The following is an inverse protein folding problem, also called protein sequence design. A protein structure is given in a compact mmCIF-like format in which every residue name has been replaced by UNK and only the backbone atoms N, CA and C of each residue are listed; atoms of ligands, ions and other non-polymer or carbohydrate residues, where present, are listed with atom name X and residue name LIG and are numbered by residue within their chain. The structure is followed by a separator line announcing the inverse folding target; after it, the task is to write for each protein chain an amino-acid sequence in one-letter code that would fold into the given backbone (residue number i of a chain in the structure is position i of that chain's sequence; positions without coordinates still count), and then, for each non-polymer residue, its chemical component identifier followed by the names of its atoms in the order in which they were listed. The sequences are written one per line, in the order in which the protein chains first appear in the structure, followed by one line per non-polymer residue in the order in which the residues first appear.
data_IF_543342779341
#
_entry.id   IF_543342779341
#
_cell.length_a   1.000
_cell.length_b   1.000
_cell.length_c   1.000
_cell.angle_alpha   90.00
_cell.angle_beta   90.00
_cell.angle_gamma   90.00
#
_symmetry.space_group_name_H-M   'P 1'
#
loop_
_entity.id
_entity.type
_entity.pdbx_description
1 polymer ?
#
# COMPACT_ATOMS: atom_id res chain seq x y z
N UNK A 1 14.35 -8.82 -43.22
CA UNK A 1 13.36 -8.79 -42.89
C UNK A 1 12.73 -9.67 -41.02
N UNK A 2 12.77 -10.77 -41.74
CA UNK A 2 13.00 -12.04 -40.03
C UNK A 2 13.88 -11.15 -38.86
N UNK A 3 14.88 -10.71 -38.90
CA UNK A 3 16.27 -10.42 -37.84
C UNK A 3 15.69 -8.84 -37.43
N UNK A 4 15.02 -8.30 -38.67
CA UNK A 4 14.50 -6.90 -38.06
C UNK A 4 13.47 -6.71 -37.27
N UNK A 5 12.83 -7.69 -37.71
CA UNK A 5 11.55 -7.84 -36.79
C UNK A 5 11.63 -8.32 -35.40
N UNK A 6 12.40 -9.39 -35.47
CA UNK A 6 12.98 -10.05 -33.91
C UNK A 6 13.76 -9.17 -33.01
N UNK A 7 14.50 -7.96 -33.43
CA UNK A 7 15.14 -6.92 -33.23
C UNK A 7 14.31 -5.75 -32.71
N UNK A 8 12.89 -5.42 -33.69
CA UNK A 8 11.82 -4.81 -32.77
C UNK A 8 11.11 -5.39 -31.63
N UNK A 9 10.77 -6.29 -31.93
CA UNK A 9 10.09 -6.95 -31.07
C UNK A 9 10.49 -7.30 -29.55
N UNK A 10 11.97 -7.18 -29.42
CA UNK A 10 12.70 -7.74 -28.40
C UNK A 10 13.02 -6.12 -27.95
N UNK A 11 12.87 -4.73 -29.07
CA UNK A 11 13.04 -3.75 -28.22
C UNK A 11 11.86 -3.03 -27.62
N UNK A 12 10.97 -3.80 -28.21
CA UNK A 12 9.37 -3.04 -27.32
C UNK A 12 9.18 -4.20 -26.23
N UNK A 13 9.40 -5.44 -26.07
CA UNK A 13 9.60 -5.92 -24.92
C UNK A 13 10.39 -5.62 -23.79
N UNK A 14 11.35 -4.94 -24.18
CA UNK A 14 12.45 -4.13 -22.97
C UNK A 14 11.09 -3.06 -22.38
N UNK A 15 10.76 -2.11 -23.70
CA UNK A 15 10.31 -0.74 -23.38
C UNK A 15 8.96 -1.31 -22.36
N UNK A 16 7.93 -2.42 -22.47
CA UNK A 16 6.96 -2.78 -21.96
C UNK A 16 7.61 -2.93 -20.35
N UNK A 17 8.60 -3.77 -20.15
CA UNK A 17 9.05 -4.25 -19.14
C UNK A 17 9.40 -2.85 -18.24
N UNK A 18 10.15 -2.16 -18.62
CA UNK A 18 10.71 -1.13 -18.07
C UNK A 18 9.15 0.04 -17.39
N UNK A 19 8.44 -0.15 -18.32
CA UNK A 19 7.28 0.77 -18.07
C UNK A 19 6.26 -0.03 -16.86
N UNK A 20 6.24 -1.27 -17.28
CA UNK A 20 5.73 -2.13 -16.25
C UNK A 20 6.60 -2.01 -14.67
N UNK A 21 7.60 -2.24 -14.81
CA UNK A 21 8.26 -1.69 -13.54
C UNK A 21 8.28 -0.95 -12.65
N UNK A 22 8.02 0.27 -13.50
CA UNK A 22 8.26 1.35 -13.21
C UNK A 22 7.00 1.83 -12.01
N UNK A 23 5.65 1.26 -12.92
CA UNK A 23 3.84 1.27 -13.10
C UNK A 23 4.10 0.32 -11.55
N UNK A 24 4.70 -0.90 -10.87
CA UNK A 24 4.03 -1.54 -10.26
C UNK A 24 5.13 -2.09 -8.82
N UNK A 25 6.26 -1.46 -9.60
CA UNK A 25 7.20 -2.23 -8.58
C UNK A 25 8.83 -1.43 -8.39
N UNK A 26 8.27 0.02 -8.82
CA UNK A 26 9.28 1.34 -8.36
C UNK A 26 8.48 1.47 -6.98
N UNK A 27 9.14 1.83 -6.22
CA UNK A 27 9.08 2.68 -4.49
C UNK A 27 9.11 4.00 -5.40
N UNK A 28 8.19 4.77 -5.08
CA UNK A 28 7.75 5.65 -5.44
C UNK A 28 7.90 6.79 -4.14
N UNK A 29 7.67 6.02 -3.35
CA UNK A 29 7.46 6.42 -1.96
C UNK A 29 7.91 5.83 -0.66
N UNK A 30 8.96 6.17 0.69
CA UNK A 30 8.28 5.66 2.01
C UNK A 30 8.40 6.50 3.17
N UNK A 31 7.72 6.02 4.25
CA UNK A 31 7.75 6.76 5.22
C UNK A 31 6.81 6.12 6.12
N UNK A 32 6.60 7.05 7.16
CA UNK A 32 5.42 6.87 8.05
C UNK A 32 4.12 7.08 8.63
N UNK A 33 3.13 6.56 8.44
CA UNK A 33 1.85 7.38 9.31
C UNK A 33 1.38 7.07 10.25
N UNK A 34 0.67 7.75 11.38
CA UNK A 34 0.83 7.27 12.84
C UNK A 34 -0.91 7.45 12.82
N UNK A 35 -1.89 6.77 13.57
CA UNK A 35 -3.04 6.48 13.38
C UNK A 35 -3.87 5.79 14.04
N UNK A 36 -4.66 5.36 14.82
CA UNK A 36 -5.83 4.49 15.14
C UNK A 36 -5.87 3.07 14.30
N UNK A 37 -6.20 2.35 14.70
CA UNK A 37 -6.08 1.00 13.59
C UNK A 37 -7.58 0.41 13.65
N UNK A 38 -8.33 0.88 12.99
CA UNK A 38 -9.61 1.06 12.52
C UNK A 38 -10.29 -0.40 12.22
N UNK A 39 -9.19 -1.09 11.34
CA UNK A 39 -9.74 -2.63 10.68
C UNK A 39 -8.38 -3.17 10.17
N UNK A 40 -8.12 -4.62 10.54
CA UNK A 40 -7.35 -5.43 9.46
C UNK A 40 -8.07 -6.77 9.32
N UNK A 41 -7.88 -6.70 7.89
CA UNK A 41 -9.19 -7.76 7.47
C UNK A 41 -8.55 -8.39 6.17
N UNK A 42 -8.55 -10.03 6.00
CA UNK A 42 -7.98 -10.67 4.75
C UNK A 42 -8.93 -10.53 3.91
N UNK A 43 -8.73 -9.79 2.64
CA UNK A 43 -10.60 -9.61 1.91
C UNK A 43 -9.80 -10.02 0.30
N UNK A 44 -10.47 -10.21 -0.91
CA UNK A 44 -10.48 -10.54 -1.87
C UNK A 44 -11.24 -11.34 -2.70
N UNK A 45 -11.36 -11.63 -4.00
CA UNK A 45 -11.69 -12.70 -4.56
C UNK A 45 -11.09 -13.68 -5.10
N UNK A 46 -10.06 -13.59 -5.81
CA UNK A 46 -9.31 -14.65 -6.85
C UNK A 46 -8.14 -14.20 -5.79
N UNK A 47 -7.24 -12.90 -5.60
CA UNK A 47 -6.41 -12.86 -4.65
C UNK A 47 -6.52 -12.67 -3.33
N UNK A 48 -6.55 -13.19 -2.07
CA UNK A 48 -7.17 -12.84 -0.93
C UNK A 48 -5.46 -12.20 -0.40
N UNK A 49 -5.92 -11.02 -0.24
CA UNK A 49 -4.42 -10.23 0.44
C UNK A 49 -5.18 -9.40 2.25
N UNK A 50 -4.52 -9.14 2.87
CA UNK A 50 -4.50 -8.23 3.58
C UNK A 50 -4.43 -6.98 3.92
N UNK A 51 -5.60 -6.01 4.40
CA UNK A 51 -5.75 -4.86 4.03
C UNK A 51 -6.11 -4.23 5.64
N UNK A 52 -5.56 -2.95 5.48
CA UNK A 52 -5.88 -1.84 6.27
C UNK A 52 -6.07 -0.83 6.95
N UNK A 53 -6.79 -0.13 7.45
CA UNK A 53 -7.07 1.64 7.58
C UNK A 53 -6.96 2.04 8.91
N UNK A 54 -5.79 3.10 8.58
CA UNK A 54 -5.81 3.76 9.98
C UNK A 54 -6.75 5.39 9.96
N UNK A 55 -7.37 5.52 11.00
CA UNK A 55 -7.64 6.73 10.94
C UNK A 55 -6.82 7.77 11.68
N UNK A 56 -6.45 8.91 11.24
CA UNK A 56 -5.71 9.65 11.47
C UNK A 56 -6.72 10.75 12.25
N UNK A 57 -5.91 11.40 13.55
CA UNK A 57 -6.57 13.03 14.21
C UNK A 57 -6.39 13.91 12.89
N UNK A 58 -6.92 14.66 12.31
CA UNK A 58 -6.90 15.70 11.75
C UNK A 58 -6.47 16.61 12.11
N UNK A 59 -5.04 17.52 12.16
CA UNK A 59 -4.52 18.71 12.97
C UNK A 59 -5.34 19.78 12.02
N UNK A 60 -6.84 20.05 12.57
CA UNK A 60 -7.43 20.80 12.55
C UNK A 60 -8.73 21.30 12.85
N UNK A 61 -9.13 22.27 13.35
CA UNK A 61 -10.35 22.72 13.77
C UNK A 61 -11.15 23.17 12.56
N UNK A 62 -11.98 22.38 12.05
CA UNK A 62 -12.85 22.59 10.58
C UNK A 62 -13.33 24.25 10.74
N UNK A 63 -13.45 25.01 9.80
CA UNK A 63 -14.62 25.95 9.54
C UNK A 63 -15.73 26.13 10.57
N UNK A 64 -15.69 25.31 11.02
CA UNK A 64 -17.30 24.73 11.69
C UNK A 64 -17.08 24.12 12.95
N UNK A 65 -16.09 24.24 13.65
CA UNK A 65 -15.61 22.66 14.85
C UNK A 65 -15.55 21.59 14.66
N UNK A 66 -16.13 21.37 13.49
CA UNK A 66 -15.79 19.58 13.00
C UNK A 66 -14.31 19.41 13.10
N UNK A 67 -14.26 18.03 13.92
CA UNK A 67 -12.31 17.15 13.58
C UNK A 67 -12.61 16.66 12.41
N UNK A 68 -11.74 16.79 11.28
CA UNK A 68 -12.27 16.38 10.48
C UNK A 68 -10.78 15.31 10.26
N UNK A 69 -11.22 13.56 10.31
CA UNK A 69 -10.07 12.71 10.19
C UNK A 69 -9.62 12.61 8.90
N UNK A 70 -8.16 12.26 8.90
CA UNK A 70 -7.83 11.52 7.54
C UNK A 70 -7.55 9.72 7.50
N UNK A 71 -8.65 9.29 6.57
CA UNK A 71 -7.58 7.93 6.58
C UNK A 71 -7.28 7.64 5.64
N UNK A 72 -6.15 6.34 6.21
CA UNK A 72 -5.28 5.89 5.69
C UNK A 72 -5.60 4.25 4.91
N UNK A 73 -5.73 4.01 3.80
CA UNK A 73 -6.32 2.91 3.63
C UNK A 73 -4.78 2.06 3.48
N UNK A 74 -4.05 1.18 3.54
CA UNK A 74 -3.32 0.15 3.06
C UNK A 74 -2.99 -1.06 2.98
N UNK A 75 -2.19 -1.43 2.31
CA UNK A 75 -2.47 -2.74 2.32
C UNK A 75 -1.27 -3.84 3.17
N UNK A 76 -1.03 -4.89 3.53
CA UNK A 76 0.24 -5.35 4.23
C UNK A 76 0.45 -6.79 3.15
N UNK A 77 2.07 -6.73 3.00
CA UNK A 77 2.56 -8.16 2.29
C UNK A 77 3.02 -9.24 3.30
N UNK A 78 3.35 -8.60 4.54
CA UNK A 78 4.00 -9.18 5.48
C UNK A 78 2.70 -10.19 6.34
N UNK A 79 2.66 -11.28 6.36
CA UNK A 79 1.54 -12.04 7.50
C UNK A 79 1.58 -11.95 9.00
N UNK A 80 3.44 -11.74 9.28
CA UNK A 80 3.29 -11.78 10.70
C UNK A 80 2.83 -10.05 11.38
N UNK A 81 2.95 -8.94 10.20
CA UNK A 81 2.59 -7.53 10.01
C UNK A 81 1.18 -7.71 10.44
N UNK A 82 0.35 -8.45 9.25
CA UNK A 82 -1.02 -8.26 9.72
C UNK A 82 -1.26 -8.63 10.64
N UNK A 83 -0.90 -9.96 11.28
CA UNK A 83 -1.23 -10.25 13.13
C UNK A 83 -0.95 -10.18 13.82
N UNK A 84 0.13 -8.78 13.91
CA UNK A 84 0.35 -8.08 14.98
C UNK A 84 -1.20 -7.04 14.47
N UNK A 85 -1.30 -6.43 13.47
CA UNK A 85 -2.45 -5.37 13.83
C UNK A 85 -3.79 -5.77 14.06
N UNK A 86 -3.80 -7.52 13.45
CA UNK A 86 -5.55 -7.99 13.81
C UNK A 86 -5.68 -8.15 15.39
N UNK A 87 -4.64 -9.26 15.66
CA UNK A 87 -4.48 -9.18 17.27
C UNK A 87 -4.33 -7.90 18.39
N UNK A 88 -3.67 -6.75 17.85
CA UNK A 88 -4.02 -5.68 18.72
C UNK A 88 -4.99 -4.25 17.77
N UNK A 89 -5.87 -4.62 17.60
CA UNK A 89 -7.35 -4.35 16.66
C UNK A 89 -7.58 -3.00 17.56
N UNK A 90 -7.89 -2.27 17.27
CA UNK A 90 -8.26 -0.61 18.46
C UNK A 90 -7.29 -0.15 19.07
N UNK A 91 -6.00 -0.43 18.87
CA UNK A 91 -4.76 0.47 19.14
C UNK A 91 -3.93 1.27 18.10
N UNK A 92 -3.40 2.33 18.62
CA UNK A 92 -2.89 3.17 17.62
C UNK A 92 -1.77 2.74 17.84
N UNK A 93 -1.20 2.84 16.08
CA UNK A 93 0.18 2.59 14.91
C UNK A 93 0.71 3.56 14.45
N UNK A 94 2.15 3.53 14.51
CA UNK A 94 3.23 3.79 13.83
C UNK A 94 3.35 3.24 12.70
N UNK A 95 3.20 3.02 11.33
CA UNK A 95 3.40 2.23 10.47
C UNK A 95 4.12 3.12 9.49
N UNK A 96 5.30 2.10 9.15
CA UNK A 96 6.00 2.44 7.84
C UNK A 96 5.44 1.23 6.85
N UNK A 97 5.51 2.42 5.63
CA UNK A 97 4.68 2.00 3.94
C UNK A 97 5.74 2.22 3.15
N UNK A 98 5.29 2.00 1.99
CA UNK A 98 6.08 1.52 0.86
C UNK A 98 4.73 2.23 -0.45
N UNK A 99 5.22 3.64 -1.25
CA UNK A 99 4.06 3.76 -2.00
C UNK A 99 4.70 3.51 -3.47
N UNK A 100 3.66 2.59 -3.90
CA UNK A 100 3.88 2.50 -5.82
C UNK A 100 3.19 3.25 -6.50
N UNK A 101 4.04 3.19 -7.51
CA UNK A 101 3.15 3.82 -8.71
C UNK A 101 1.58 3.23 -9.13
N UNK A 102 1.29 2.41 -8.68
CA UNK A 102 -0.12 1.17 -9.14
C UNK A 102 0.33 0.26 -8.34
N UNK A 103 -0.95 -0.53 -8.05
CA UNK A 103 -1.96 -1.36 -7.03
C UNK A 103 -1.44 -2.52 -7.86
N UNK A 104 -0.96 -3.57 -7.25
CA UNK A 104 -1.14 -5.37 -7.68
C UNK A 104 -1.83 -5.95 -7.05
N UNK A 105 -2.66 -6.77 -7.95
CA UNK A 105 -3.93 -7.57 -7.29
C UNK A 105 -3.76 -8.65 -5.90
N UNK A 106 -2.15 -9.36 -6.37
CA UNK A 106 -1.79 -10.45 -5.82
C UNK A 106 -0.68 -9.48 -4.14
N UNK A 107 -0.66 -8.34 -4.35
CA UNK A 107 0.31 -7.38 -3.47
C UNK A 107 -0.84 -6.59 -2.77
N UNK A 108 -2.08 -6.19 -3.15
CA UNK A 108 -3.18 -5.56 -1.96
C UNK A 108 -3.63 -4.87 -3.19
N UNK A 109 -5.10 -4.07 -2.34
CA UNK A 109 -6.06 -3.37 -2.91
C UNK A 109 -5.03 -1.83 -3.36
N UNK A 110 -4.50 -1.56 -2.42
CA UNK A 110 -4.05 0.10 -1.93
C UNK A 110 -2.51 0.35 -2.99
N UNK A 111 -1.80 1.38 -3.02
CA UNK A 111 -1.27 1.39 -3.53
C UNK A 111 0.43 1.86 -2.52
N UNK A 112 -0.33 1.56 -1.12
CA UNK A 112 0.63 1.83 -0.02
C UNK A 112 0.55 0.51 0.83
N UNK A 113 1.92 -0.40 0.87
CA UNK A 113 2.10 -1.41 1.46
C UNK A 113 2.91 -1.58 2.54
N UNK A 114 2.39 -1.46 3.61
CA UNK A 114 3.11 -1.48 5.27
C UNK A 114 3.71 -2.42 5.36
N UNK A 115 5.27 -2.10 5.55
CA UNK A 115 6.38 -3.34 5.61
C UNK A 115 6.40 -3.25 7.74
N UNK A 116 6.09 -2.69 7.92
CA UNK A 116 6.87 -2.75 9.27
C UNK A 116 5.97 -2.13 10.14
N UNK A 117 5.65 -2.47 11.51
CA UNK A 117 4.91 -1.85 12.57
C UNK A 117 6.10 -0.87 13.54
N UNK A 118 6.01 0.41 13.46
CA UNK A 118 7.28 1.39 13.65
C UNK A 118 7.31 0.84 15.34
N UNK A 119 5.91 1.26 15.59
CA UNK A 119 5.73 1.72 17.25
C UNK A 119 4.08 1.34 17.44
N UNK A 120 3.71 1.08 18.54
CA UNK A 120 2.08 0.38 19.03
C UNK A 120 2.10 0.93 20.46
N UNK A 121 0.66 1.52 20.52
CA UNK A 121 0.20 2.36 21.69
C UNK A 121 -0.99 1.91 22.41
#
# INVERSE_FOLDING_TARGET
MKKTLWISLGVVLILVSVLVWYKYFFVFGEGVKSGYLNYAIKKGYVFKTYEGKLIQEGFGKGKTGTITSYEFEFSVNDPEVFKQLETNSGKTFDLHYKEYNGALPWRGNTKFVVDKVVNMK
#
